data_IF_537762395113
#
_entry.id   IF_537762395113
#
_cell.length_a   1.000
_cell.length_b   1.000
_cell.length_c   1.000
_cell.angle_alpha   90.00
_cell.angle_beta   90.00
_cell.angle_gamma   90.00
#
_symmetry.space_group_name_H-M   'P 1'
#
loop_
_entity.id
_entity.type
_entity.pdbx_description
1 polymer ?
#
# COMPACT_ATOMS: atom_id res chain seq x y z
N UNK A 1 19.93 21.90 -17.82
CA UNK A 1 18.53 21.34 -17.94
C UNK A 1 17.74 20.23 -17.27
N UNK A 2 18.49 18.97 -17.74
CA UNK A 2 18.40 18.00 -17.17
C UNK A 2 18.46 17.53 -15.73
N UNK A 3 19.93 18.30 -14.95
CA UNK A 3 19.72 18.06 -13.84
C UNK A 3 18.79 19.05 -13.18
N UNK A 4 18.09 19.92 -13.45
CA UNK A 4 17.40 20.74 -12.60
C UNK A 4 16.10 19.82 -12.65
N UNK A 5 15.47 19.21 -13.96
CA UNK A 5 14.39 18.58 -13.76
C UNK A 5 14.67 16.93 -12.81
N UNK A 6 15.76 16.70 -12.86
CA UNK A 6 16.11 15.20 -11.80
C UNK A 6 15.91 15.67 -9.93
N UNK A 7 16.72 16.95 -9.90
CA UNK A 7 16.55 17.64 -8.52
C UNK A 7 14.80 17.85 -8.29
N UNK A 8 14.25 18.45 -9.43
CA UNK A 8 12.48 18.69 -9.04
C UNK A 8 11.63 17.63 -8.85
N UNK A 9 11.87 16.13 -9.48
CA UNK A 9 11.31 14.84 -9.46
C UNK A 9 11.51 14.27 -8.46
N UNK A 10 13.02 14.33 -8.11
CA UNK A 10 13.67 13.32 -6.73
C UNK A 10 12.69 14.11 -5.67
N UNK A 11 12.30 16.00 -5.50
CA UNK A 11 11.85 16.25 -4.46
C UNK A 11 10.14 16.25 -4.40
N UNK A 12 9.87 16.04 -5.60
CA UNK A 12 8.46 15.55 -5.77
C UNK A 12 7.91 14.09 -4.90
N UNK A 13 9.11 13.13 -5.35
CA UNK A 13 9.19 11.82 -4.77
C UNK A 13 9.26 11.77 -3.63
N UNK A 14 10.14 12.51 -2.97
CA UNK A 14 9.99 12.63 -1.77
C UNK A 14 8.80 12.87 -0.76
N UNK A 15 7.65 14.26 -1.26
CA UNK A 15 6.89 14.29 -1.02
C UNK A 15 5.87 13.44 -0.19
N UNK A 16 6.00 12.85 -2.02
CA UNK A 16 4.42 11.75 -2.48
C UNK A 16 4.68 10.29 -1.24
N UNK A 17 6.59 10.15 -1.08
CA UNK A 17 6.81 9.24 -0.46
C UNK A 17 6.99 9.29 1.52
N UNK A 18 6.68 10.87 1.87
CA UNK A 18 6.48 10.93 3.17
C UNK A 18 5.12 11.25 3.54
N UNK A 19 3.90 11.40 2.69
CA UNK A 19 2.14 11.39 2.66
C UNK A 19 2.18 10.14 2.07
N UNK A 20 2.45 8.93 1.99
CA UNK A 20 2.44 8.02 1.72
C UNK A 20 2.61 7.30 2.97
N UNK A 21 4.15 7.66 3.36
CA UNK A 21 3.92 7.28 5.01
C UNK A 21 3.16 7.55 6.35
N UNK A 22 2.83 8.86 5.97
CA UNK A 22 1.81 9.54 7.16
C UNK A 22 0.47 8.42 7.11
N UNK A 23 0.27 8.54 5.76
CA UNK A 23 -1.58 7.64 5.38
C UNK A 23 -1.02 5.98 6.00
N UNK A 24 -0.16 5.33 5.72
CA UNK A 24 0.50 4.12 6.18
C UNK A 24 -0.18 3.96 7.54
N UNK A 25 0.30 4.67 8.28
CA UNK A 25 0.56 4.95 9.82
C UNK A 25 -1.13 5.28 10.41
N UNK A 26 -1.52 6.10 9.62
CA UNK A 26 -2.88 6.21 9.72
C UNK A 26 -3.59 5.13 9.53
N UNK A 27 -3.69 4.30 8.46
CA UNK A 27 -4.30 2.98 7.70
C UNK A 27 -4.26 1.61 8.81
N UNK A 28 -2.90 1.93 9.89
CA UNK A 28 -3.19 1.07 10.65
C UNK A 28 -4.00 0.56 12.08
N UNK A 29 -4.43 1.95 11.92
CA UNK A 29 -5.62 1.91 13.27
C UNK A 29 -6.93 1.35 12.70
N UNK A 30 -7.26 1.57 11.27
CA UNK A 30 -8.16 0.99 10.56
C UNK A 30 -8.04 -0.48 10.23
N UNK A 31 -6.70 -0.84 9.76
CA UNK A 31 -6.55 -2.16 9.58
C UNK A 31 -6.85 -3.00 11.19
N UNK A 32 -6.65 -2.91 11.79
CA UNK A 32 -7.29 -3.09 13.00
C UNK A 32 -8.43 -3.44 13.17
N UNK A 33 -8.90 -1.84 13.00
CA UNK A 33 -10.51 -2.84 13.11
C UNK A 33 -11.21 -2.84 11.94
N UNK A 34 -10.40 -3.34 10.97
CA UNK A 34 -11.07 -4.25 9.74
C UNK A 34 -10.91 -5.97 10.40
N UNK A 35 -9.47 -6.12 10.98
CA UNK A 35 -9.45 -7.10 11.76
C UNK A 35 -10.22 -7.67 12.53
N UNK A 36 -10.99 -6.65 13.55
CA UNK A 36 -11.80 -7.32 14.46
C UNK A 36 -13.16 -7.69 13.95
N UNK A 37 -13.68 -6.73 13.04
CA UNK A 37 -14.75 -7.33 11.92
C UNK A 37 -14.97 -8.29 11.15
N UNK A 38 -13.67 -8.65 10.53
CA UNK A 38 -13.36 -9.92 9.88
C UNK A 38 -13.63 -11.07 10.98
N UNK A 39 -13.18 -10.92 12.47
CA UNK A 39 -12.86 -11.63 13.20
C UNK A 39 -14.76 -12.28 13.94
N UNK A 40 -15.33 -10.97 14.48
CA UNK A 40 -16.91 -10.85 14.10
C UNK A 40 -17.58 -12.08 13.80
N UNK A 41 -17.63 -12.10 11.71
CA UNK A 41 -18.06 -12.30 10.71
C UNK A 41 -17.50 -13.98 10.37
N UNK A 42 -16.27 -14.24 11.04
CA UNK A 42 -15.80 -15.64 10.28
C UNK A 42 -15.67 -16.24 11.69
N UNK A 43 -14.70 -15.57 12.64
CA UNK A 43 -14.74 -16.00 14.17
C UNK A 43 -12.98 -16.13 14.30
N UNK A 44 -12.25 -16.11 13.43
CA UNK A 44 -10.97 -15.89 13.13
C UNK A 44 -10.17 -15.25 11.79
N UNK A 45 -9.00 -14.59 11.89
CA UNK A 45 -8.31 -13.96 10.86
C UNK A 45 -7.90 -15.33 9.90
N UNK A 46 -7.37 -14.94 8.77
CA UNK A 46 -6.37 -16.22 8.03
C UNK A 46 -4.90 -15.94 8.37
N UNK A 47 -4.73 -16.99 8.91
CA UNK A 47 -3.07 -17.57 9.44
C UNK A 47 -2.47 -16.75 8.62
N UNK A 48 -2.25 -16.30 7.80
CA UNK A 48 -1.00 -15.02 7.08
C UNK A 48 -1.76 -13.82 8.11
N UNK A 49 -2.85 -13.39 8.12
CA UNK A 49 -3.40 -12.01 8.55
C UNK A 49 -2.79 -11.65 9.96
N UNK A 50 -3.09 -12.74 10.81
CA UNK A 50 -2.80 -13.33 12.81
C UNK A 50 -1.45 -12.83 12.53
N UNK A 51 -0.36 -13.16 12.01
CA UNK A 51 1.08 -12.84 12.07
C UNK A 51 1.08 -11.45 12.11
N UNK A 52 0.37 -10.11 11.07
CA UNK A 52 0.72 -9.16 11.32
C UNK A 52 0.19 -8.14 11.81
N UNK A 53 -0.64 -8.78 12.13
CA UNK A 53 -2.07 -7.85 12.68
C UNK A 53 -1.67 -6.68 13.99
N UNK A 54 -0.59 -7.36 14.54
CA UNK A 54 0.29 -6.83 15.93
C UNK A 54 1.49 -6.02 15.53
N UNK A 55 1.47 -6.40 14.27
CA UNK A 55 3.45 -5.84 14.35
C UNK A 55 3.18 -4.77 13.14
N UNK A 56 4.13 -3.51 13.81
CA UNK A 56 4.20 -2.44 12.77
C UNK A 56 4.72 -3.03 11.85
N UNK A 57 3.67 -2.39 10.59
CA UNK A 57 4.20 -2.81 9.51
C UNK A 57 5.70 -2.08 9.17
N UNK A 58 6.16 -1.39 9.67
CA UNK A 58 6.90 -0.91 9.12
C UNK A 58 8.54 -1.50 9.44
N UNK A 59 8.56 -2.54 10.80
CA UNK A 59 9.80 -2.93 11.39
C UNK A 59 10.37 -4.40 10.08
N UNK A 60 8.95 -4.92 9.83
CA UNK A 60 8.96 -6.40 9.25
C UNK A 60 8.87 -5.91 7.96
N UNK A 61 9.83 -5.99 6.78
CA UNK A 61 9.20 -5.59 5.40
C UNK A 61 7.97 -6.32 4.17
N UNK A 62 7.90 -8.14 5.58
CA UNK A 62 6.78 -8.61 4.99
C UNK A 62 5.48 -8.35 5.15
N UNK A 63 5.46 -7.44 6.99
CA UNK A 63 4.05 -7.63 7.48
C UNK A 63 3.10 -6.18 6.19
N UNK A 64 4.25 -5.32 5.93
CA UNK A 64 3.31 -4.49 5.06
C UNK A 64 2.61 -4.90 3.54
N UNK A 65 3.57 -5.61 3.05
CA UNK A 65 2.82 -6.65 2.13
C UNK A 65 1.86 -7.77 2.25
N UNK A 66 1.78 -8.15 3.29
CA UNK A 66 0.63 -9.26 3.39
C UNK A 66 -0.66 -8.65 3.90
N UNK A 67 -0.43 -7.46 4.60
CA UNK A 67 -1.05 -6.49 5.33
C UNK A 67 -2.42 -5.59 3.88
N UNK A 68 -1.22 -5.45 2.68
CA UNK A 68 -1.82 -5.35 1.31
C UNK A 68 -2.18 -6.01 0.83
N UNK A 69 -1.78 -7.55 0.95
CA UNK A 69 -2.72 -8.47 0.01
C UNK A 69 -3.60 -8.91 0.50
N UNK A 70 -4.15 -8.55 1.68
CA UNK A 70 -5.51 -9.02 2.28
C UNK A 70 -6.73 -7.86 1.64
N UNK A 71 -6.12 -6.36 1.97
CA UNK A 71 -7.06 -5.50 1.90
C UNK A 71 -7.03 -5.01 0.18
N UNK A 72 -6.07 -4.99 -0.47
CA UNK A 72 -5.96 -4.55 -2.02
C UNK A 72 -5.93 -5.94 -2.84
N UNK A 73 -5.83 -6.87 -3.00
CA UNK A 73 -6.05 -7.96 -3.80
C UNK A 73 -8.20 -7.83 -4.07
N UNK A 74 -8.76 -8.24 -2.64
CA UNK A 74 -10.18 -7.46 -2.49
C UNK A 74 -10.55 -6.45 -3.67
N UNK A 75 -10.01 -5.27 -3.23
CA UNK A 75 -10.20 -3.86 -3.75
C UNK A 75 -9.73 -4.04 -5.18
N UNK A 76 -8.66 -3.94 -5.89
CA UNK A 76 -8.08 -4.01 -6.86
C UNK A 76 -8.90 -4.92 -7.65
N UNK A 77 -8.46 -6.30 -7.85
CA UNK A 77 -8.72 -7.40 -8.34
C UNK A 77 -9.88 -7.76 -8.12
N UNK A 78 -10.44 -7.78 -7.81
CA UNK A 78 -11.84 -8.39 -7.39
C UNK A 78 -11.80 -9.58 -7.13
N UNK A 79 -10.69 -10.53 -6.69
CA UNK A 79 -10.45 -11.90 -6.34
C UNK A 79 -10.29 -12.10 -4.29
N UNK A 80 -10.76 -12.85 -4.04
CA UNK A 80 -10.40 -13.39 -2.63
C UNK A 80 -8.76 -13.61 -2.58
N UNK A 81 -8.03 -13.57 -1.86
CA UNK A 81 -6.89 -14.17 -0.99
C UNK A 81 -6.88 -15.22 -1.46
N UNK A 82 -5.38 -15.95 -1.88
CA UNK A 82 -5.33 -17.03 -1.80
C UNK A 82 -5.03 -17.90 -0.75
N UNK A 83 -4.99 -16.85 0.32
CA UNK A 83 -4.58 -17.07 1.63
C UNK A 83 -5.57 -17.44 2.64
N UNK A 84 -6.66 -17.20 2.32
CA UNK A 84 -7.94 -17.33 3.11
C UNK A 84 -8.86 -18.47 2.47
N UNK A 85 -9.57 -18.76 3.30
CA UNK A 85 -10.72 -19.90 2.78
C UNK A 85 -12.21 -19.28 2.95
N UNK A 86 -11.69 -18.22 3.08
CA UNK A 86 -13.50 -17.19 3.37
C UNK A 86 -13.10 -16.10 2.28
N UNK A 87 -14.73 -15.91 1.93
CA UNK A 87 -14.94 -15.08 0.94
C UNK A 87 -14.41 -13.93 1.55
N UNK A 88 -13.04 -13.32 1.35
CA UNK A 88 -12.63 -12.08 1.78
C UNK A 88 -13.23 -10.52 0.54
N UNK A 89 -13.17 -11.10 -0.25
CA UNK A 89 -13.66 -10.11 -1.56
C UNK A 89 -15.01 -9.69 -0.58
N UNK A 90 -16.20 -10.61 -0.85
CA UNK A 90 -17.54 -9.53 -0.53
C UNK A 90 -17.42 -9.21 1.25
N UNK A 91 -16.57 -10.00 1.61
CA UNK A 91 -16.19 -8.78 2.97
C UNK A 91 -15.76 -7.33 2.89
N UNK A 92 -14.68 -7.14 2.47
CA UNK A 92 -13.64 -6.36 2.23
C UNK A 92 -14.40 -4.98 1.40
N UNK A 93 -15.24 -5.53 0.21
CA UNK A 93 -15.90 -4.45 -0.57
C UNK A 93 -17.23 -4.12 -0.12
N UNK A 94 -17.70 -5.02 1.22
CA UNK A 94 -19.10 -4.70 2.10
C UNK A 94 -18.58 -3.94 3.38
N UNK A 95 -17.42 -3.41 3.64
CA UNK A 95 -16.88 -2.31 4.63
C UNK A 95 -17.58 -1.36 4.49
N UNK A 96 -17.70 -0.50 5.42
CA UNK A 96 -17.60 1.21 5.53
C UNK A 96 -16.90 1.59 4.50
N UNK A 97 -17.59 2.75 3.83
CA UNK A 97 -16.29 3.41 2.55
C UNK A 97 -15.80 4.66 3.68
N UNK A 98 -15.19 4.93 4.64
CA UNK A 98 -14.78 5.34 5.52
C UNK A 98 -13.44 4.63 5.91
N UNK A 99 -13.43 3.16 6.30
CA UNK A 99 -12.69 2.79 6.52
C UNK A 99 -11.39 2.07 5.20
N UNK A 100 -12.15 2.03 4.19
CA UNK A 100 -11.39 1.78 2.42
C UNK A 100 -10.87 2.85 1.54
N UNK A 101 -11.77 3.76 1.64
CA UNK A 101 -11.35 4.86 1.21
C UNK A 101 -9.96 6.05 1.48
N UNK A 102 -9.23 5.56 2.67
CA UNK A 102 -7.76 5.84 2.88
C UNK A 102 -6.89 4.68 2.28
N UNK A 103 -6.57 3.65 2.34
CA UNK A 103 -6.13 2.50 1.63
C UNK A 103 -6.29 3.04 -0.09
N UNK A 104 -7.47 3.15 -0.07
CA UNK A 104 -7.24 3.86 -2.30
C UNK A 104 -6.23 4.84 -2.25
N UNK A 105 -5.72 5.89 -1.32
CA UNK A 105 -5.36 7.02 -0.93
C UNK A 105 -3.65 7.16 -0.99
N UNK A 106 -3.52 5.76 -0.04
CA UNK A 106 -2.08 5.19 0.25
C UNK A 106 -1.33 4.58 -0.98
N UNK A 107 -2.39 3.92 -1.89
CA UNK A 107 -2.15 3.07 -2.91
C UNK A 107 -2.13 3.94 -3.90
N UNK A 108 -2.37 5.34 -4.42
CA UNK A 108 -2.10 6.10 -5.43
C UNK A 108 -0.97 7.12 -4.94
N UNK A 109 -0.91 7.21 -4.03
CA UNK A 109 0.52 8.07 -3.46
C UNK A 109 1.64 7.03 -3.84
N UNK A 110 1.45 5.75 -3.14
CA UNK A 110 2.76 4.83 -3.58
C UNK A 110 3.05 4.87 -4.61
N UNK A 111 1.84 4.81 -5.93
CA UNK A 111 2.27 4.72 -7.14
C UNK A 111 2.70 5.94 -7.80
N UNK A 112 2.12 7.05 -7.23
CA UNK A 112 2.92 8.15 -8.08
C UNK A 112 3.88 8.18 -6.98
N UNK A 113 4.73 7.75 -6.02
CA UNK A 113 5.72 8.05 -5.46
C UNK A 113 6.73 6.86 -6.04
N UNK A 114 6.45 6.07 -6.86
CA UNK A 114 6.65 4.49 -7.70
C UNK A 114 7.30 4.96 -9.10
N UNK A 115 5.96 5.92 -9.53
CA UNK A 115 6.53 6.25 -11.08
C UNK A 115 7.90 7.65 -11.04
N UNK A 116 7.53 8.59 -10.76
CA UNK A 116 8.76 9.52 -9.88
C UNK A 116 9.74 8.82 -9.92
N UNK A 117 9.64 8.31 -8.73
CA UNK A 117 11.47 7.26 -8.78
C UNK A 117 12.08 6.70 -10.21
N UNK A 118 11.15 5.57 -10.57
CA UNK A 118 11.49 5.29 -12.03
C UNK A 118 11.98 5.94 -13.19
N UNK A 119 10.89 7.53 -13.14
CA UNK A 119 11.52 8.51 -13.97
C UNK A 119 12.60 8.72 -13.93
N UNK A 120 12.86 9.24 -12.59
CA UNK A 120 14.18 9.89 -12.20
C UNK A 120 15.31 8.69 -12.68
N UNK A 121 15.31 7.74 -12.05
CA UNK A 121 16.47 6.61 -12.38
C UNK A 121 16.88 6.87 -14.32
N UNK A 122 15.46 6.82 -14.73
CA UNK A 122 15.69 6.86 -16.49
C UNK A 122 16.60 7.82 -16.63
N UNK A 123 15.87 9.21 -15.67
CA UNK A 123 16.61 10.08 -16.83
C UNK A 123 18.41 10.40 -15.82
N UNK A 124 18.42 9.76 -15.40
CA UNK A 124 20.13 10.07 -14.38
C UNK A 124 20.68 9.13 -15.29
N UNK A 125 20.11 7.84 -15.60
CA UNK A 125 20.82 6.57 -16.46
C UNK A 125 21.17 7.17 -18.02
N UNK A 126 20.04 8.12 -18.43
CA UNK A 126 19.83 8.51 -20.42
C UNK A 126 21.05 9.82 -19.68
N UNK A 127 21.00 10.38 -19.14
CA UNK A 127 22.34 11.32 -18.79
C UNK A 127 23.95 10.68 -18.54
N UNK A 128 23.65 10.08 -17.69
CA UNK A 128 25.14 9.22 -17.38
C UNK A 128 25.50 8.61 -19.21
N UNK A 129 24.57 7.68 -20.03
CA UNK A 129 25.22 7.61 -21.09
C UNK A 129 24.89 8.17 -22.22
N UNK A 130 25.06 9.69 -22.63
CA UNK A 130 25.02 11.14 -23.35
C UNK A 130 23.76 10.17 -24.18
N UNK A 131 22.99 9.54 -23.96
CA UNK A 131 21.26 9.49 -25.09
C UNK A 131 20.69 10.45 -25.11
N UNK A 132 20.71 11.46 -23.42
CA UNK A 132 20.51 13.21 -23.87
C UNK A 132 21.16 14.37 -23.68
#
# INVERSE_FOLDING_TARGET
MINLMIVIIGLLAMVFAIASFITSVLNQKRFREICVLYKEKYGSLPDAVVLFEDVNSFYVKGAYSIKMQFIFIPLLWNRSSILSKNDDKDFIRGLPVKLIRPFYIELHLGTVFLVLIITDLVLMFAQEYHCL
#
